data_IF_347049987117
#
_entry.id   IF_347049987117
#
_cell.length_a   1.000
_cell.length_b   1.000
_cell.length_c   1.000
_cell.angle_alpha   90.00
_cell.angle_beta   90.00
_cell.angle_gamma   90.00
#
_symmetry.space_group_name_H-M   'P 1'
#
loop_
_entity.id
_entity.type
_entity.pdbx_description
1 polymer ?
#
# COMPACT_ATOMS: atom_id res chain seq x y z
N UNK A 1 -0.03 8.32 -1.94
CA UNK A 1 1.40 8.99 -1.67
C UNK A 1 2.20 7.73 -1.35
N UNK A 2 3.47 7.93 -2.38
CA UNK A 2 4.93 7.58 -2.52
C UNK A 2 5.64 6.77 -1.39
N UNK A 3 6.23 6.25 -1.59
CA UNK A 3 7.44 6.61 -0.47
C UNK A 3 8.05 7.12 0.02
N UNK A 4 9.16 7.92 -1.02
CA UNK A 4 9.91 9.56 -0.52
C UNK A 4 8.75 10.27 0.20
N UNK A 5 7.56 10.30 -0.40
CA UNK A 5 6.49 11.51 0.27
C UNK A 5 6.33 11.00 1.65
N UNK A 6 6.13 9.87 1.71
CA UNK A 6 5.50 9.51 3.67
C UNK A 6 6.93 9.27 4.12
N UNK A 7 8.12 9.24 3.35
CA UNK A 7 9.33 9.45 4.42
C UNK A 7 9.62 11.06 4.58
N UNK A 8 9.31 11.71 4.53
CA UNK A 8 9.29 13.28 3.72
C UNK A 8 8.37 13.91 4.71
N UNK A 9 7.01 13.30 5.02
CA UNK A 9 5.90 13.46 6.07
C UNK A 9 6.16 13.02 7.28
N UNK A 10 7.37 11.81 7.33
CA UNK A 10 7.69 11.69 8.82
C UNK A 10 8.42 12.63 8.97
N UNK A 11 9.95 13.31 8.49
CA UNK A 11 11.02 13.95 9.07
C UNK A 11 9.85 14.98 9.42
N UNK A 12 8.78 15.86 8.68
CA UNK A 12 8.46 17.23 8.80
C UNK A 12 7.37 16.71 10.23
N UNK A 13 7.04 15.47 10.26
CA UNK A 13 6.10 15.58 11.59
C UNK A 13 7.15 15.50 13.03
N UNK A 14 8.89 15.30 13.07
CA UNK A 14 9.61 15.27 13.54
C UNK A 14 9.99 16.55 13.86
N UNK A 15 10.54 17.00 12.75
CA UNK A 15 10.89 18.61 12.64
C UNK A 15 9.81 19.43 13.76
N UNK A 16 8.51 19.35 13.31
CA UNK A 16 7.48 20.31 13.97
C UNK A 16 7.12 20.20 15.79
N UNK A 17 7.70 18.49 16.10
CA UNK A 17 7.88 18.09 16.81
C UNK A 17 9.13 18.77 18.05
N UNK A 18 10.09 19.19 17.37
CA UNK A 18 11.35 20.08 17.82
C UNK A 18 11.95 19.05 18.15
N UNK A 19 11.73 18.15 17.95
CA UNK A 19 12.59 16.30 18.30
C UNK A 19 14.29 15.97 17.25
N UNK A 20 14.90 15.58 18.14
CA UNK A 20 16.30 14.79 17.40
C UNK A 20 16.28 13.33 17.37
N UNK A 21 16.68 13.41 16.63
CA UNK A 21 16.48 11.30 16.25
C UNK A 21 16.94 10.71 17.16
N UNK A 22 17.43 11.29 18.45
CA UNK A 22 17.78 10.10 19.88
C UNK A 22 16.86 10.64 20.65
N UNK A 23 16.71 12.07 20.97
CA UNK A 23 15.82 11.75 21.35
C UNK A 23 14.02 11.43 21.15
N UNK A 24 13.85 11.41 20.03
CA UNK A 24 12.80 10.50 19.17
C UNK A 24 12.82 8.45 19.68
N UNK A 25 14.25 8.33 19.54
CA UNK A 25 14.78 7.21 19.69
C UNK A 25 14.29 6.94 21.42
N UNK A 26 14.26 7.74 22.27
CA UNK A 26 14.54 7.28 23.64
C UNK A 26 12.57 6.87 23.76
N UNK A 27 11.67 8.05 23.37
CA UNK A 27 10.43 7.91 23.05
C UNK A 27 10.01 6.57 22.81
N UNK A 28 10.30 6.46 21.10
CA UNK A 28 9.69 5.48 20.49
C UNK A 28 10.37 3.66 20.31
N UNK A 29 11.48 3.87 21.87
CA UNK A 29 12.15 2.34 22.03
C UNK A 29 12.66 1.69 20.52
N UNK A 30 13.25 2.44 19.84
CA UNK A 30 13.69 2.11 18.46
C UNK A 30 15.24 2.85 18.74
N UNK A 31 16.08 1.96 18.27
CA UNK A 31 17.45 3.10 18.11
C UNK A 31 17.57 3.83 16.96
N UNK A 32 17.95 4.77 17.12
CA UNK A 32 18.50 6.14 16.19
C UNK A 32 18.72 5.90 15.08
N UNK A 33 19.78 4.55 14.82
CA UNK A 33 20.07 4.46 13.33
C UNK A 33 19.04 3.57 12.64
N UNK A 34 18.04 2.77 13.28
CA UNK A 34 17.00 2.99 12.90
C UNK A 34 15.60 3.93 12.65
N UNK A 35 15.56 4.55 13.21
CA UNK A 35 14.47 5.73 12.92
C UNK A 35 15.17 6.42 11.66
N UNK A 36 16.61 7.02 11.79
CA UNK A 36 17.31 7.61 10.24
C UNK A 36 16.81 6.94 9.60
N UNK A 37 16.76 5.37 9.24
CA UNK A 37 15.97 4.52 8.06
C UNK A 37 15.09 4.71 8.19
N UNK A 38 14.23 4.73 8.67
CA UNK A 38 12.61 4.54 8.48
C UNK A 38 12.21 5.56 7.82
N UNK A 39 12.56 7.01 8.00
CA UNK A 39 12.83 8.32 7.79
C UNK A 39 13.55 8.46 6.57
N UNK A 40 14.22 7.85 6.20
CA UNK A 40 14.76 7.74 4.98
C UNK A 40 15.09 7.64 3.68
N UNK A 41 13.35 7.00 3.11
CA UNK A 41 13.02 7.30 1.92
C UNK A 41 14.27 6.06 1.03
N UNK A 42 14.29 5.08 2.07
CA UNK A 42 15.16 4.09 0.74
C UNK A 42 14.58 2.67 0.67
N UNK A 43 13.59 2.73 1.87
CA UNK A 43 12.52 1.41 2.49
C UNK A 43 11.18 2.30 3.03
N UNK A 44 10.21 1.59 3.19
CA UNK A 44 9.27 2.11 4.20
C UNK A 44 9.24 1.06 4.98
N UNK A 45 9.16 2.01 6.05
CA UNK A 45 8.65 1.48 7.66
C UNK A 45 7.79 0.24 7.58
N UNK A 46 8.31 -0.63 8.29
CA UNK A 46 6.90 -1.60 8.99
C UNK A 46 5.70 -0.54 9.87
N UNK A 47 4.42 -0.91 9.45
CA UNK A 47 3.83 -0.17 10.04
C UNK A 47 4.38 -0.16 11.66
N UNK A 48 4.60 -1.03 12.44
CA UNK A 48 4.57 -0.70 13.93
C UNK A 48 5.78 0.24 14.03
N UNK A 49 6.65 0.64 13.20
CA UNK A 49 7.91 1.83 13.06
C UNK A 49 7.20 2.82 12.65
N UNK A 50 6.35 2.94 12.01
CA UNK A 50 5.35 3.97 11.79
C UNK A 50 4.54 4.64 12.99
N UNK A 51 3.96 3.84 13.50
CA UNK A 51 3.56 4.26 14.64
C UNK A 51 4.28 4.89 16.10
N UNK A 52 5.43 3.64 15.84
CA UNK A 52 6.27 4.25 17.20
C UNK A 52 6.62 5.68 16.80
N UNK A 53 7.42 6.05 15.47
CA UNK A 53 8.14 7.25 15.14
C UNK A 53 6.85 8.30 15.43
N UNK A 54 5.66 8.26 14.97
CA UNK A 54 4.07 9.14 14.90
C UNK A 54 4.06 9.21 16.30
N UNK A 55 3.64 8.37 17.16
CA UNK A 55 3.40 8.72 18.33
C UNK A 55 4.43 9.25 19.45
N UNK A 56 5.73 8.84 19.29
CA UNK A 56 6.99 9.56 19.89
C UNK A 56 7.09 10.58 19.51
N UNK A 57 6.71 11.30 17.99
CA UNK A 57 6.58 12.99 18.06
C UNK A 57 5.12 13.44 18.41
N UNK A 58 4.22 12.56 19.43
CA UNK A 58 2.97 13.71 19.80
C UNK A 58 1.87 13.17 18.67
N UNK A 59 1.88 12.55 17.64
CA UNK A 59 0.87 12.37 16.76
C UNK A 59 -0.42 11.81 17.45
N UNK A 60 -1.48 12.32 17.82
CA UNK A 60 -2.41 11.71 18.19
C UNK A 60 -3.18 10.44 17.62
N UNK A 61 -3.78 9.26 18.41
CA UNK A 61 -4.24 8.44 18.37
C UNK A 61 -5.65 8.37 17.23
N UNK A 62 -6.23 9.35 16.60
CA UNK A 62 -7.10 9.70 16.47
C UNK A 62 -6.83 9.54 14.95
N UNK A 63 -5.42 10.62 14.98
CA UNK A 63 -4.84 10.72 13.24
C UNK A 63 -4.09 9.40 12.60
N UNK A 64 -3.50 8.40 13.07
CA UNK A 64 -3.06 7.29 13.08
C UNK A 64 -3.97 6.66 11.66
N UNK A 65 -5.24 6.43 11.32
CA UNK A 65 -6.01 5.96 10.46
C UNK A 65 -5.82 6.62 8.80
N UNK A 66 -5.11 7.62 9.26
CA UNK A 66 -5.42 8.67 8.37
C UNK A 66 -3.65 8.59 7.70
N UNK A 67 -2.76 8.13 8.50
CA UNK A 67 -1.00 8.06 8.23
C UNK A 67 -1.02 6.18 7.95
N UNK A 68 -2.18 5.52 8.30
CA UNK A 68 -2.16 3.99 8.02
C UNK A 68 -2.36 4.28 6.57
N UNK A 69 -3.15 4.94 6.05
CA UNK A 69 -3.93 4.92 4.33
C UNK A 69 -2.84 5.49 3.58
N UNK A 70 -1.73 6.31 4.32
CA UNK A 70 -0.37 7.36 3.52
C UNK A 70 0.13 5.78 3.26
N UNK A 71 0.22 5.30 4.50
CA UNK A 71 1.42 4.09 5.12
C UNK A 71 1.12 2.84 3.48
N UNK A 72 -0.08 2.82 3.59
CA UNK A 72 -0.92 1.22 2.77
C UNK A 72 -0.35 1.79 1.11
N UNK A 73 -0.80 3.11 0.82
CA UNK A 73 -0.68 3.61 -0.73
C UNK A 73 0.78 3.45 -0.68
N UNK A 74 1.68 4.14 -0.32
CA UNK A 74 3.05 4.01 0.07
C UNK A 74 4.02 2.43 0.47
N UNK A 75 2.99 1.51 0.47
CA UNK A 75 3.31 0.25 0.50
C UNK A 75 2.84 -0.73 -0.66
N UNK A 76 2.49 0.04 -2.24
CA UNK A 76 2.24 -0.52 -3.24
C UNK A 76 3.38 -0.19 -3.77
N UNK A 77 3.70 -0.36 -4.57
CA UNK A 77 4.91 -0.35 -5.51
C UNK A 77 3.87 -0.42 -7.14
N UNK A 78 4.02 0.89 -7.79
CA UNK A 78 3.35 1.15 -8.59
C UNK A 78 3.85 0.80 -9.73
N UNK A 79 5.18 0.66 -9.94
CA UNK A 79 6.31 0.13 -11.01
C UNK A 79 5.89 -1.01 -11.57
N UNK A 80 5.65 -2.26 -9.91
CA UNK A 80 5.69 -3.41 -10.50
C UNK A 80 4.15 -3.76 -11.28
N UNK A 81 2.98 -3.19 -10.75
CA UNK A 81 1.96 -3.39 -10.96
C UNK A 81 1.90 -2.99 -12.47
N UNK A 82 1.89 -1.77 -13.14
CA UNK A 82 1.52 -1.32 -14.38
C UNK A 82 2.76 -1.94 -15.29
N UNK A 83 3.86 -2.55 -14.84
CA UNK A 83 5.21 -3.10 -15.73
C UNK A 83 4.05 -4.79 -15.98
N UNK A 84 3.76 -5.72 -14.83
CA UNK A 84 3.18 -7.01 -14.79
C UNK A 84 2.07 -6.92 -15.89
N UNK A 85 1.06 -5.69 -15.72
CA UNK A 85 0.08 -5.98 -16.93
C UNK A 85 0.28 -5.88 -17.98
N UNK A 86 1.73 -4.60 -18.36
CA UNK A 86 1.88 -4.73 -20.15
C UNK A 86 2.50 -6.12 -20.70
N UNK A 87 2.79 -6.86 -19.53
CA UNK A 87 3.11 -8.46 -20.40
C UNK A 87 2.16 -9.19 -20.22
N UNK A 88 1.34 -9.18 -19.35
CA UNK A 88 0.11 -10.33 -18.50
C UNK A 88 -0.64 -10.94 -19.94
N UNK A 89 -0.12 -11.78 -20.00
CA UNK A 89 -1.17 -12.80 -20.92
C UNK A 89 -1.77 -14.32 -20.66
N UNK A 90 -1.75 -14.27 -19.10
CA UNK A 90 -2.59 -15.20 -18.75
C UNK A 90 -3.50 -14.37 -17.40
N UNK A 91 -4.43 -15.42 -17.22
CA UNK A 91 -5.24 -14.99 -15.88
C UNK A 91 -4.67 -14.55 -14.56
N UNK A 92 -3.04 -16.02 -14.73
CA UNK A 92 -2.51 -15.56 -13.52
C UNK A 92 -1.52 -14.65 -12.77
N UNK A 93 -1.19 -13.96 -14.52
CA UNK A 93 -0.57 -12.48 -14.66
C UNK A 93 -1.04 -11.67 -14.12
N UNK A 94 -2.85 -11.44 -14.73
CA UNK A 94 -4.08 -10.96 -13.78
C UNK A 94 -3.53 -11.01 -12.42
N UNK A 95 -3.64 -12.42 -11.65
CA UNK A 95 -3.27 -12.43 -10.11
C UNK A 95 -2.30 -11.90 -9.49
N UNK A 96 -1.53 -11.88 -10.13
CA UNK A 96 -0.08 -11.30 -9.92
C UNK A 96 0.35 -9.71 -9.73
N UNK A 97 -0.56 -9.15 -10.41
CA UNK A 97 -0.74 -7.93 -10.65
C UNK A 97 -1.60 -7.27 -9.51
N UNK A 98 -2.99 -8.36 -9.20
CA UNK A 98 -3.34 -8.23 -8.04
C UNK A 98 -3.08 -8.28 -7.22
N UNK A 99 -2.14 -9.04 -6.52
CA UNK A 99 -1.57 -9.68 -5.76
C UNK A 99 -0.48 -7.74 -5.27
N UNK A 100 -0.02 -7.49 -6.40
CA UNK A 100 1.12 -6.66 -6.20
C UNK A 100 0.21 -5.45 -5.43
N UNK A 101 -1.15 -5.18 -5.93
CA UNK A 101 -2.05 -3.93 -5.86
C UNK A 101 -2.76 -4.21 -3.89
N UNK A 102 -2.75 -5.53 -3.87
CA UNK A 102 -3.61 -5.69 -2.70
C UNK A 102 -2.30 -5.18 -1.22
N UNK A 103 -1.36 -5.59 -1.80
CA UNK A 103 -0.08 -5.55 -0.30
C UNK A 103 0.19 -4.41 -0.18
N UNK A 104 0.16 -4.23 1.17
CA UNK A 104 -0.09 -5.36 2.50
C UNK A 104 -0.89 -5.96 2.75
N UNK A 105 -2.38 -5.86 2.39
CA UNK A 105 -3.59 -6.24 3.11
C UNK A 105 -3.67 -7.86 2.67
N UNK A 106 -4.33 -8.39 3.96
CA UNK A 106 -4.68 -9.66 3.88
C UNK A 106 -5.93 -10.20 3.11
N UNK A 107 -6.50 -11.16 2.75
CA UNK A 107 -7.66 -11.68 2.40
C UNK A 107 -8.90 -10.92 3.41
N UNK A 108 -8.71 -11.23 4.70
CA UNK A 108 -9.63 -10.67 5.71
C UNK A 108 -9.69 -9.04 5.42
N UNK A 109 -8.73 -8.68 5.45
CA UNK A 109 -9.00 -6.73 5.55
C UNK A 109 -9.63 -6.72 4.21
N UNK A 110 -9.01 -7.03 3.04
CA UNK A 110 -9.87 -6.86 1.89
C UNK A 110 -11.29 -6.97 1.69
N UNK A 111 -11.93 -8.19 2.38
CA UNK A 111 -13.41 -8.89 2.04
C UNK A 111 -13.89 -7.36 2.75
N UNK A 112 -13.07 -7.23 4.18
CA UNK A 112 -13.81 -6.21 5.14
C UNK A 112 -13.92 -4.60 4.41
N UNK A 113 -13.26 -4.16 3.84
CA UNK A 113 -13.13 -2.92 2.94
C UNK A 113 -13.99 -3.06 1.46
N UNK A 114 -13.64 -3.72 0.54
CA UNK A 114 -14.65 -4.07 -0.56
C UNK A 114 -15.93 -4.60 -0.35
N UNK A 115 -16.14 -5.75 0.43
CA UNK A 115 -17.50 -6.09 0.21
C UNK A 115 -17.45 -7.61 -0.45
N UNK A 116 -16.00 -7.75 -1.31
CA UNK A 116 -15.86 -8.87 -1.90
C UNK A 116 -15.60 -10.51 -0.86
N UNK A 117 -16.43 -11.41 -1.06
CA UNK A 117 -16.12 -12.69 -0.47
C UNK A 117 -14.61 -13.17 -0.48
N UNK A 118 -14.04 -13.74 0.21
CA UNK A 118 -12.35 -14.06 0.70
C UNK A 118 -12.26 -15.08 -0.65
N UNK A 119 -13.42 -16.39 -1.17
CA UNK A 119 -13.17 -17.15 -1.53
C UNK A 119 -12.99 -16.73 -3.25
N UNK A 120 -13.58 -15.19 -3.30
CA UNK A 120 -13.69 -14.43 -5.03
C UNK A 120 -12.36 -13.79 -4.89
N UNK A 121 -11.99 -13.19 -3.80
CA UNK A 121 -11.02 -12.46 -3.56
C UNK A 121 -9.77 -13.52 -4.28
N UNK A 122 -9.71 -14.46 -3.10
CA UNK A 122 -9.10 -15.69 -3.33
C UNK A 122 -8.39 -15.88 -4.77
N UNK A 123 -9.91 -16.75 -5.86
CA UNK A 123 -9.99 -16.65 -6.60
C UNK A 123 -9.23 -16.00 -7.84
N UNK A 124 -9.73 -14.58 -7.72
CA UNK A 124 -8.59 -13.60 -8.28
C UNK A 124 -7.15 -13.05 -8.38
N UNK A 125 -6.66 -13.34 -7.04
CA UNK A 125 -5.50 -13.05 -6.75
C UNK A 125 -4.17 -14.37 -7.42
N UNK A 126 -5.27 -15.82 -7.68
CA UNK A 126 -4.44 -16.88 -7.85
C UNK A 126 -4.87 -17.11 -9.44
N UNK A 127 -5.50 -16.44 -10.16
CA UNK A 127 -5.78 -16.23 -11.98
C UNK A 127 -6.23 -17.50 -11.59
N UNK A 128 -7.10 -18.23 -10.43
CA UNK A 128 -8.47 -18.99 -10.80
C UNK A 128 -9.56 -18.75 -11.69
N UNK A 129 -9.75 -16.92 -12.04
CA UNK A 129 -10.77 -16.75 -12.44
C UNK A 129 -10.63 -15.16 -13.09
N UNK A 130 -10.83 -14.97 -14.25
CA UNK A 130 -10.75 -13.73 -14.81
C UNK A 130 -12.38 -12.71 -13.79
N UNK A 131 -12.14 -11.56 -12.97
CA UNK A 131 -13.39 -10.55 -12.86
C UNK A 131 -13.69 -10.11 -14.05
N UNK A 132 -14.78 -9.75 -13.78
CA UNK A 132 -15.92 -8.91 -14.66
C UNK A 132 -15.19 -7.35 -14.76
N UNK A 133 -14.95 -6.70 -15.80
CA UNK A 133 -14.44 -5.63 -16.02
C UNK A 133 -15.14 -4.51 -14.67
N UNK A 134 -16.03 -4.37 -14.61
CA UNK A 134 -17.09 -3.75 -13.60
C UNK A 134 -16.37 -3.73 -12.45
N UNK A 135 -16.91 -5.65 -11.91
CA UNK A 135 -16.38 -5.81 -10.47
C UNK A 135 -15.05 -5.58 -10.15
N UNK A 136 -13.92 -5.41 -10.94
CA UNK A 136 -12.74 -5.34 -11.26
C UNK A 136 -12.25 -3.69 -11.06
N UNK A 137 -12.88 -2.79 -11.34
CA UNK A 137 -12.56 -1.02 -11.56
C UNK A 137 -13.19 -1.08 -9.61
N UNK A 138 -14.00 -1.37 -9.98
CA UNK A 138 -14.77 -0.70 -8.36
C UNK A 138 -14.08 -1.36 -7.26
N UNK A 139 -13.37 -2.51 -7.50
CA UNK A 139 -12.44 -3.22 -6.42
C UNK A 139 -11.02 -2.52 -5.95
N UNK A 140 -10.77 -2.53 -7.54
CA UNK A 140 -9.27 -1.67 -7.35
C UNK A 140 -9.48 0.36 -7.17
N UNK A 141 -10.38 0.23 -7.51
CA UNK A 141 -10.81 1.78 -7.44
C UNK A 141 -10.86 2.20 -5.58
N UNK A 142 -11.86 1.08 -5.17
CA UNK A 142 -11.79 0.94 -3.55
C UNK A 142 -10.61 0.62 -3.28
N UNK A 143 -9.86 0.54 -3.72
CA UNK A 143 -8.07 0.62 -2.98
C UNK A 143 -7.45 1.32 -3.09
N UNK A 144 -7.63 2.39 -3.89
CA UNK A 144 -7.08 3.44 -4.22
C UNK A 144 -6.21 3.50 -5.57
N UNK A 145 -6.34 2.67 -6.58
CA UNK A 145 -5.79 2.24 -7.60
C UNK A 145 -5.85 4.01 -8.63
N UNK A 146 -4.68 4.09 -9.07
CA UNK A 146 -4.65 5.26 -9.74
C UNK A 146 -5.71 5.45 -11.41
N UNK A 147 -5.72 6.31 -11.99
CA UNK A 147 -6.34 6.22 -13.29
C UNK A 147 -5.71 5.54 -14.39
N UNK A 148 -4.06 5.47 -14.40
CA UNK A 148 -3.22 4.56 -14.90
C UNK A 148 -3.46 3.57 -14.76
N UNK A 149 -3.51 3.04 -13.74
CA UNK A 149 -3.53 1.80 -13.14
C UNK A 149 -4.84 1.03 -13.61
N UNK A 150 -6.17 1.55 -13.20
CA UNK A 150 -7.37 0.98 -13.98
C UNK A 150 -7.38 0.87 -15.47
N UNK A 151 -6.68 1.98 -15.86
CA UNK A 151 -6.95 1.19 -17.36
C UNK A 151 -5.95 0.40 -17.90
N UNK A 152 -5.14 0.31 -16.97
CA UNK A 152 -4.33 -0.87 -17.65
C UNK A 152 -4.84 -2.36 -17.19
N UNK A 153 -5.83 -2.45 -16.23
CA UNK A 153 -6.39 -3.31 -15.70
C UNK A 153 -7.22 -3.83 -16.44
N UNK A 154 -8.02 -2.80 -17.33
CA UNK A 154 -8.86 -2.92 -18.24
C UNK A 154 -8.82 -3.65 -19.36
N UNK A 155 -7.78 -2.82 -19.55
CA UNK A 155 -6.57 -3.69 -21.05
C UNK A 155 -6.22 -5.06 -21.04
N UNK A 156 -5.97 -4.79 -19.57
CA UNK A 156 -5.52 -6.37 -19.68
C UNK A 156 -6.83 -7.71 -19.26
N UNK A 157 -7.65 -7.17 -18.98
CA UNK A 157 -8.95 -8.16 -18.60
C UNK A 157 -9.98 -8.30 -20.25
N UNK A 158 -9.72 -6.99 -20.79
CA UNK A 158 -10.06 -7.25 -22.53
C UNK A 158 -9.34 -8.36 -23.14
N UNK A 159 -8.13 -7.84 -23.41
CA UNK A 159 -7.15 -9.17 -24.34
C UNK A 159 -7.06 -10.47 -23.28
N UNK A 160 -7.76 -10.80 -22.24
CA UNK A 160 -7.99 -12.25 -21.83
C UNK A 160 -9.35 -12.87 -22.31
N UNK A 161 -10.58 -12.29 -22.49
CA UNK A 161 -11.57 -12.37 -22.93
C UNK A 161 -11.65 -12.57 -24.57
N UNK A 162 -10.98 -12.04 -25.21
CA UNK A 162 -10.96 -12.07 -26.92
C UNK A 162 -9.70 -13.28 -26.89
#
# INVERSE_FOLDING_TARGET
MELEAFAAALRRVRQEAGLTYRELADQAHYSHAHLVRAAGGKQLPSWPVAVAFLTGCGVPAEVLPIWRRHWEAAARDPQDVGALLRTASTPEDLGAALTALTRPRSLRSLERLTGVPRATLQSWLRGGRVPRPDRLDQFIQALGATRTERLAFSDCVDRLAG
#
